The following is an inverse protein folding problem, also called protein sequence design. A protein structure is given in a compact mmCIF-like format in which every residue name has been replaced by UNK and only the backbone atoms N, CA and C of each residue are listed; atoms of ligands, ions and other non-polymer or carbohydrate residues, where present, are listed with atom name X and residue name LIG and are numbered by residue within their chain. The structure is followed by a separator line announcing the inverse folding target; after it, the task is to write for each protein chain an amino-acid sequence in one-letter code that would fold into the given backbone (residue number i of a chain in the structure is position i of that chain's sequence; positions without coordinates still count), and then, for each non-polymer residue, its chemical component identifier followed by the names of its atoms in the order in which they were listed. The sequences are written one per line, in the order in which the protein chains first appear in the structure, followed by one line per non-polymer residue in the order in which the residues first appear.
data_IF_480435920972
#
_entry.id   IF_480435920972
#
_cell.length_a   1.000
_cell.length_b   1.000
_cell.length_c   1.000
_cell.angle_alpha   90.00
_cell.angle_beta   90.00
_cell.angle_gamma   90.00
#
_symmetry.space_group_name_H-M   'P 1'
#
loop_
_entity.id
_entity.type
_entity.pdbx_description
1 polymer ?
#
# COMPACT_ATOMS: atom_id res chain seq x y z
N UNK A 1 -7.46 -12.56 -1.52
CA UNK A 1 -6.34 -11.51 -1.95
C UNK A 1 -6.34 -10.04 -1.76
N UNK A 2 -7.63 -9.50 -1.64
CA UNK A 2 -8.07 -8.71 -1.22
C UNK A 2 -7.62 -8.89 0.73
N UNK A 3 -8.28 -7.15 0.91
CA UNK A 3 -8.02 -7.49 2.51
C UNK A 3 -9.24 -7.41 3.15
N UNK A 4 -9.65 -7.28 4.41
CA UNK A 4 -10.74 -7.82 5.05
C UNK A 4 -11.32 -6.36 5.16
N UNK A 5 -12.27 -5.98 5.69
CA UNK A 5 -12.77 -4.69 6.18
C UNK A 5 -12.63 -4.73 7.65
N UNK A 6 -12.33 -5.41 8.51
CA UNK A 6 -11.36 -5.29 9.72
C UNK A 6 -10.10 -4.96 9.30
N UNK A 7 -9.38 -5.44 8.31
CA UNK A 7 -7.88 -5.05 8.41
C UNK A 7 -7.57 -3.60 7.53
N UNK A 8 -8.69 -3.43 6.63
CA UNK A 8 -8.60 -2.29 6.20
C UNK A 8 -8.63 -0.52 7.06
N UNK A 9 -9.73 -1.40 8.36
CA UNK A 9 -9.97 -0.35 9.37
C UNK A 9 -8.93 -0.46 9.86
N UNK A 10 -8.31 -1.19 10.57
CA UNK A 10 -6.64 -1.06 11.23
C UNK A 10 -5.22 -0.16 10.68
N UNK A 11 -6.03 -0.58 9.10
CA UNK A 11 -4.92 0.33 8.31
C UNK A 11 -5.14 1.64 8.20
N UNK A 12 -6.62 1.61 8.39
CA UNK A 12 -7.05 3.39 8.34
C UNK A 12 -6.57 3.92 10.11
N UNK A 13 -6.84 3.74 10.67
CA UNK A 13 -6.81 3.69 12.12
C UNK A 13 -5.09 4.11 12.15
N UNK A 14 -4.43 3.28 11.57
CA UNK A 14 -2.67 3.05 12.19
C UNK A 14 -1.94 4.48 11.45
N UNK A 15 -2.49 4.41 10.13
CA UNK A 15 -1.62 5.63 9.39
C UNK A 15 -2.29 6.83 9.21
N UNK A 16 -3.40 7.11 9.60
CA UNK A 16 -4.28 8.15 9.31
C UNK A 16 -3.77 9.29 10.16
N UNK A 17 -3.67 10.57 9.23
CA UNK A 17 -3.01 11.61 10.12
C UNK A 17 -4.00 12.62 10.85
N UNK A 18 -5.28 11.91 10.83
CA UNK A 18 -6.22 12.99 11.89
C UNK A 18 -7.00 11.65 12.03
N UNK A 19 -8.17 11.96 12.74
CA UNK A 19 -9.42 10.87 13.07
C UNK A 19 -10.17 10.75 12.10
N UNK A 20 -10.05 11.18 11.20
CA UNK A 20 -11.00 11.19 10.13
C UNK A 20 -10.52 11.34 8.77
N UNK A 21 -9.27 10.55 8.37
CA UNK A 21 -8.21 10.79 7.50
C UNK A 21 -8.18 8.77 7.00
N UNK A 22 -9.34 9.05 5.87
CA UNK A 22 -9.40 7.97 4.58
C UNK A 22 -8.75 7.96 3.61
N UNK A 23 -8.07 8.95 3.14
CA UNK A 23 -7.92 8.43 2.05
C UNK A 23 -6.32 9.62 1.65
N UNK A 24 -5.27 10.11 2.91
CA UNK A 24 -4.13 10.56 3.03
C UNK A 24 -3.15 9.77 1.98
N UNK A 25 -2.01 10.02 1.48
CA UNK A 25 -1.16 9.55 1.07
C UNK A 25 -0.87 7.91 1.71
N UNK A 26 -0.24 8.05 3.30
CA UNK A 26 -0.18 7.24 3.50
C UNK A 26 -1.29 6.40 4.11
N UNK A 27 -2.39 6.81 4.24
CA UNK A 27 -3.71 5.45 4.11
C UNK A 27 -3.33 4.98 2.87
N UNK A 28 -3.25 5.50 1.68
CA UNK A 28 -3.37 4.68 0.71
C UNK A 28 -2.52 4.04 0.18
N UNK A 29 -0.74 4.16 0.60
CA UNK A 29 0.12 3.33 0.26
C UNK A 29 0.05 2.12 1.35
N UNK A 30 -0.45 2.45 2.80
CA UNK A 30 -0.69 1.24 3.36
C UNK A 30 -1.39 0.38 2.63
N UNK A 31 -2.47 0.64 2.49
CA UNK A 31 -3.83 -0.30 2.24
C UNK A 31 -3.24 -1.31 0.80
N UNK A 32 -2.29 -0.22 -0.11
CA UNK A 32 -2.10 -1.03 -1.35
C UNK A 32 -0.42 -1.86 -1.17
N UNK A 33 -0.37 -1.48 -0.18
CA UNK A 33 0.78 -2.38 0.53
C UNK A 33 0.61 -3.93 1.38
N UNK A 34 -0.60 -3.89 1.93
CA UNK A 34 -0.93 -4.96 2.24
C UNK A 34 -1.80 -5.63 0.77
N UNK A 35 -2.49 -5.03 0.30
CA UNK A 35 -3.06 -5.61 -0.73
C UNK A 35 -1.82 -6.48 -1.99
N UNK A 36 -0.51 -5.78 -2.01
CA UNK A 36 0.22 -6.10 -2.98
C UNK A 36 1.06 -7.56 -2.20
N UNK A 37 1.01 -7.33 -0.71
CA UNK A 37 1.95 -8.68 -0.05
C UNK A 37 1.09 -9.77 -0.06
N UNK A 38 -0.85 -9.68 0.17
CA UNK A 38 -1.43 -10.76 0.03
C UNK A 38 -1.43 -11.26 -1.38
N UNK A 39 -1.23 -10.34 -2.24
CA UNK A 39 -1.59 -10.95 -4.32
C UNK A 39 -0.14 -11.78 -4.63
N UNK A 40 1.06 -11.33 -3.44
CA UNK A 40 2.35 -11.48 -3.81
C UNK A 40 2.19 -13.06 -3.62
N UNK A 41 1.70 -13.27 -1.90
CA UNK A 41 1.89 -14.89 -1.72
C UNK A 41 1.05 -15.70 -2.30
N UNK A 42 -0.24 -14.85 -2.89
CA UNK A 42 -1.26 -15.88 -3.90
C UNK A 42 -0.72 -16.45 -5.54
N UNK A 43 0.16 -15.53 -5.43
CA UNK A 43 0.80 -16.01 -6.87
C UNK A 43 2.15 -16.32 -6.67
N UNK A 44 2.60 -17.20 -5.91
CA UNK A 44 3.48 -17.72 -5.36
C UNK A 44 2.88 -19.14 -5.03
N UNK A 45 1.99 -19.38 -5.01
CA UNK A 45 1.40 -20.64 -5.30
C UNK A 45 0.18 -20.96 -6.77
N UNK A 46 0.11 -20.03 -7.11
CA UNK A 46 -0.78 -19.84 -8.51
C UNK A 46 -0.24 -18.98 -9.51
N UNK A 47 0.76 -19.52 -10.30
CA UNK A 47 2.10 -18.80 -10.72
C UNK A 47 1.28 -18.29 -12.31
N UNK A 48 0.58 -19.20 -12.47
CA UNK A 48 -0.46 -18.90 -14.08
C UNK A 48 -1.88 -17.98 -13.89
N UNK A 49 -1.65 -17.55 -12.52
CA UNK A 49 -3.11 -16.60 -12.39
C UNK A 49 -2.61 -15.74 -12.77
N UNK A 50 -2.92 -15.16 -14.41
CA UNK A 50 -2.04 -13.72 -15.33
C UNK A 50 -2.93 -12.63 -14.82
N UNK A 51 -4.42 -12.90 -14.03
CA UNK A 51 -5.13 -11.60 -14.15
C UNK A 51 -4.78 -11.18 -12.65
N UNK A 52 -4.12 -11.74 -11.72
CA UNK A 52 -3.57 -11.28 -10.71
C UNK A 52 -2.04 -10.82 -10.80
N UNK A 53 -1.69 -10.91 -11.24
CA UNK A 53 -0.07 -10.78 -11.67
C UNK A 53 -0.11 -9.70 -12.42
N UNK A 54 -1.34 -8.98 -13.42
CA UNK A 54 -1.47 -7.74 -14.08
C UNK A 54 -2.24 -7.18 -12.86
N UNK A 55 -2.40 -7.19 -11.91
CA UNK A 55 -3.45 -6.64 -11.14
C UNK A 55 -2.54 -6.09 -9.96
N UNK A 56 -1.22 -6.72 -9.81
CA UNK A 56 -0.35 -6.66 -8.65
C UNK A 56 0.72 -5.27 -9.45
N UNK A 57 0.57 -5.84 -10.69
CA UNK A 57 1.78 -4.54 -11.56
C UNK A 57 0.91 -3.08 -11.49
N UNK A 58 -0.20 -3.15 -11.57
CA UNK A 58 -1.11 -1.80 -11.38
C UNK A 58 -0.88 -1.40 -9.93
N UNK A 59 -1.30 -2.54 -9.28
CA UNK A 59 -1.03 -1.66 -7.63
C UNK A 59 0.61 -1.23 -7.32
N UNK A 60 1.32 -2.04 -7.64
CA UNK A 60 2.81 -1.77 -7.78
C UNK A 60 3.29 -0.31 -8.11
N UNK A 61 2.51 -0.16 -9.31
CA UNK A 61 2.54 1.32 -9.64
C UNK A 61 1.75 2.43 -9.60
N UNK A 62 0.93 2.16 -8.63
CA UNK A 62 0.01 3.26 -8.12
C UNK A 62 0.84 3.43 -6.85
N UNK A 63 1.11 2.77 -5.85
CA UNK A 63 1.58 2.70 -4.61
C UNK A 63 3.52 3.45 -5.13
N UNK A 64 3.62 3.63 -5.82
CA UNK A 64 5.06 4.30 -6.48
C UNK A 64 4.69 5.29 -6.59
N UNK A 65 3.84 5.76 -7.80
CA UNK A 65 3.11 6.98 -7.67
C UNK A 65 3.11 8.37 -6.75
N UNK A 66 2.47 7.22 -5.83
CA UNK A 66 1.98 7.44 -4.84
C UNK A 66 2.90 8.24 -3.62
N UNK A 67 3.75 7.66 -3.77
CA UNK A 67 5.10 7.92 -2.57
C UNK A 67 5.99 8.65 -3.29
N UNK A 68 6.07 9.08 -4.62
CA UNK A 68 7.04 9.67 -5.43
C UNK A 68 5.81 11.07 -5.02
N UNK A 69 4.71 11.11 -5.31
CA UNK A 69 4.38 12.70 -4.58
C UNK A 69 4.05 12.90 -3.16
N UNK A 70 4.63 11.87 -2.52
CA UNK A 70 4.64 12.14 -0.83
C UNK A 70 5.60 12.85 -0.63
N UNK A 71 7.08 11.86 -1.46
CA UNK A 71 8.19 12.48 -1.03
C UNK A 71 8.48 14.28 -1.73
N UNK A 72 7.61 14.11 -2.35
CA UNK A 72 7.76 16.08 -3.37
C UNK A 72 6.63 16.75 -2.60
N UNK A 73 6.00 16.32 -1.74
CA UNK A 73 5.26 17.15 -0.80
C UNK A 73 5.78 17.25 0.85
N UNK A 74 6.19 16.31 1.06
CA UNK A 74 6.89 16.39 2.31
C UNK A 74 8.04 14.98 2.19
N UNK A 75 8.84 15.31 2.29
CA UNK A 75 9.96 14.24 2.70
C UNK A 75 10.19 13.66 4.00
N UNK A 76 9.94 14.04 5.09
CA UNK A 76 9.99 13.26 6.20
C UNK A 76 8.41 12.62 6.16
N UNK A 77 7.47 12.86 5.74
CA UNK A 77 7.17 11.94 5.51
C UNK A 77 6.96 10.92 5.13
N UNK A 78 7.80 11.48 3.85
CA UNK A 78 8.17 9.95 3.20
C UNK A 78 8.76 8.55 3.81
N UNK A 79 9.84 9.69 4.49
CA UNK A 79 11.09 8.87 4.79
C UNK A 79 10.30 7.66 6.04
N UNK A 80 9.69 8.56 7.13
CA UNK A 80 9.01 8.10 7.91
C UNK A 80 7.94 6.97 7.69
N UNK A 81 6.95 7.19 6.41
CA UNK A 81 6.33 6.04 5.97
C UNK A 81 6.60 5.13 5.34
N UNK A 82 7.85 4.71 4.85
CA UNK A 82 8.61 3.71 3.63
C UNK A 82 9.44 2.91 4.92
N UNK A 83 9.80 3.54 6.45
CA UNK A 83 10.16 3.12 7.28
C UNK A 83 9.07 2.06 8.18
N UNK A 84 8.23 2.70 8.34
CA UNK A 84 7.18 2.01 9.16
C UNK A 84 6.83 0.97 8.03
N UNK A 85 6.62 1.07 6.76
CA UNK A 85 6.21 -0.32 6.10
C UNK A 85 7.24 -1.18 5.51
N UNK A 86 8.39 -0.79 5.80
CA UNK A 86 9.72 -1.89 5.50
C UNK A 86 9.68 -1.84 3.62
N UNK A 87 9.56 -0.37 3.63
CA UNK A 87 10.09 -0.30 2.12
C UNK A 87 11.33 0.03 1.78
N UNK A 88 11.58 -0.19 0.76
CA UNK A 88 12.92 0.10 -0.32
C UNK A 88 12.56 1.74 -0.97
N UNK A 89 12.21 2.57 -0.14
CA UNK A 89 11.89 3.38 -0.99
C UNK A 89 10.56 3.54 -2.15
#
# INVERSE_FOLDING_TARGET
MSITPERKQALIGEYALKPDDTGSPEVQVAILSERIRNLTDHLSTHKKDFHSRRGLLVMVGQRRRLLDYLRGVDAERYTSLIGRLGLRR
#
